data_IF_643211303590
#
_entry.id   IF_643211303590
#
_cell.length_a   1.000
_cell.length_b   1.000
_cell.length_c   1.000
_cell.angle_alpha   90.00
_cell.angle_beta   90.00
_cell.angle_gamma   90.00
#
_symmetry.space_group_name_H-M   'P 1'
#
loop_
_entity.id
_entity.type
_entity.pdbx_description
1 polymer ?
#
# COMPACT_ATOMS: atom_id res chain seq x y z
N UNK A 1 -12.51 21.60 10.16
CA UNK A 1 -12.30 20.36 11.56
C UNK A 1 -11.56 19.31 11.21
N UNK A 2 -10.20 19.20 10.69
CA UNK A 2 -9.80 18.37 10.68
C UNK A 2 -8.03 17.95 10.71
N UNK A 3 -7.70 18.63 11.38
CA UNK A 3 -6.39 18.95 11.89
C UNK A 3 -5.97 19.22 13.15
N UNK A 4 -6.02 18.13 14.36
CA UNK A 4 -5.66 18.40 15.61
C UNK A 4 -6.06 16.62 16.04
N UNK A 5 -6.06 15.88 15.58
CA UNK A 5 -5.66 14.31 15.82
C UNK A 5 -4.51 13.68 16.10
N UNK A 6 -3.42 14.10 15.20
CA UNK A 6 -2.15 13.22 14.88
C UNK A 6 -1.07 13.53 16.14
N UNK A 7 -0.91 13.30 16.72
CA UNK A 7 0.23 13.85 17.70
C UNK A 7 0.88 12.79 18.31
N UNK A 8 0.03 11.59 18.70
CA UNK A 8 0.89 10.07 19.07
C UNK A 8 1.15 8.73 18.27
N UNK A 9 2.07 8.36 18.12
CA UNK A 9 2.21 7.58 17.35
C UNK A 9 1.32 6.25 17.04
N UNK A 10 0.76 5.69 18.50
CA UNK A 10 -0.34 4.69 17.86
C UNK A 10 -1.39 5.35 17.87
N UNK A 11 -1.76 6.43 17.89
CA UNK A 11 -3.05 7.20 17.20
C UNK A 11 -2.99 6.96 15.62
N UNK A 12 -1.64 7.08 14.74
CA UNK A 12 -1.48 6.79 13.71
C UNK A 12 -1.60 5.62 13.26
N UNK A 13 -0.84 4.99 13.84
CA UNK A 13 -0.56 3.56 13.68
C UNK A 13 -2.45 3.01 13.99
N UNK A 14 -3.20 3.23 14.60
CA UNK A 14 -4.56 2.40 14.55
C UNK A 14 -5.71 3.40 13.99
N UNK A 15 -5.51 4.20 13.05
CA UNK A 15 -6.13 5.27 12.31
C UNK A 15 -5.60 4.46 10.58
N UNK A 16 -4.30 4.17 10.54
CA UNK A 16 -3.67 3.30 9.81
C UNK A 16 -4.15 1.89 9.36
N UNK A 17 -4.24 1.19 10.39
CA UNK A 17 -4.50 0.17 11.07
C UNK A 17 -6.43 -0.56 10.06
N UNK A 18 -7.33 0.91 10.77
CA UNK A 18 -9.09 0.70 10.74
C UNK A 18 -9.08 0.93 9.17
N UNK A 19 -8.17 2.12 8.39
CA UNK A 19 -8.34 2.49 6.59
C UNK A 19 -7.49 1.17 6.16
N UNK A 20 -6.75 0.58 5.98
CA UNK A 20 -6.03 -0.99 6.01
C UNK A 20 -7.24 -2.10 5.80
N UNK A 21 -8.52 -1.92 7.01
CA UNK A 21 -9.33 -3.21 7.12
C UNK A 21 -10.18 -2.43 6.40
N UNK A 22 -10.81 -1.22 5.78
CA UNK A 22 -11.93 -0.53 5.16
C UNK A 22 -11.40 -0.89 3.88
N UNK A 23 -10.66 -0.38 3.07
CA UNK A 23 -10.13 -0.56 1.63
C UNK A 23 -10.35 -1.95 1.31
N UNK A 24 -10.61 -3.28 2.25
CA UNK A 24 -11.40 -4.86 2.02
C UNK A 24 -12.35 -5.00 1.80
N UNK A 25 -13.03 -4.10 1.85
CA UNK A 25 -14.83 -4.19 2.28
C UNK A 25 -15.66 -4.03 0.76
N UNK A 26 -15.21 -3.05 -0.16
CA UNK A 26 -15.89 -3.04 -1.44
C UNK A 26 -15.18 -1.85 -2.31
N UNK A 27 -15.21 -2.10 -3.37
CA UNK A 27 -14.87 -0.77 -4.22
C UNK A 27 -15.39 -0.01 -4.24
N UNK A 28 -16.68 0.58 -4.42
CA UNK A 28 -17.22 1.27 -4.03
C UNK A 28 -16.76 2.08 -2.30
N UNK A 29 -16.89 1.98 -1.30
CA UNK A 29 -15.89 1.88 -0.33
C UNK A 29 -14.57 2.71 -0.33
N UNK A 30 -14.01 2.06 -1.57
CA UNK A 30 -12.39 2.29 -1.43
C UNK A 30 -12.25 3.86 -2.50
N UNK A 31 -13.41 3.76 -3.01
CA UNK A 31 -14.01 4.79 -4.04
C UNK A 31 -13.95 6.22 -3.35
N UNK A 32 -15.09 6.23 -2.19
CA UNK A 32 -15.45 7.13 -1.64
C UNK A 32 -13.92 7.46 -0.61
N UNK A 33 -13.43 6.68 -0.04
CA UNK A 33 -12.44 6.94 0.97
C UNK A 33 -11.34 7.74 -0.06
N UNK A 34 -11.03 7.40 -1.59
CA UNK A 34 -9.90 8.48 -2.05
C UNK A 34 -10.88 9.78 -2.41
N UNK A 35 -11.93 9.83 -2.11
CA UNK A 35 -12.82 10.68 -2.79
C UNK A 35 -12.57 12.45 -1.56
N UNK A 36 -12.66 11.44 -0.29
CA UNK A 36 -12.56 11.96 1.25
C UNK A 36 -11.45 12.26 1.77
N UNK A 37 -10.45 11.75 0.24
CA UNK A 37 -8.91 12.79 1.03
C UNK A 37 -8.12 11.12 1.97
N UNK A 38 -8.30 10.41 1.66
CA UNK A 38 -7.53 9.27 3.01
C UNK A 38 -6.09 8.81 2.48
N UNK A 39 -6.19 8.72 1.02
CA UNK A 39 -5.11 8.76 0.43
C UNK A 39 -4.08 9.97 0.70
N UNK A 40 -4.83 10.88 0.66
CA UNK A 40 -3.33 12.59 1.55
C UNK A 40 -3.01 12.15 2.97
N UNK A 41 -4.08 11.68 3.84
CA UNK A 41 -4.29 10.96 4.91
C UNK A 41 -3.07 9.92 5.16
N UNK A 42 -3.28 9.25 4.35
CA UNK A 42 -2.26 8.13 4.92
C UNK A 42 -0.85 8.29 4.37
N UNK A 43 -0.69 9.06 3.59
CA UNK A 43 0.84 9.51 3.24
C UNK A 43 1.32 10.46 3.57
N UNK A 44 0.40 11.53 4.54
CA UNK A 44 0.89 12.73 5.60
C UNK A 44 1.43 11.81 6.86
N UNK A 45 0.39 10.56 6.92
CA UNK A 45 0.76 10.24 8.37
C UNK A 45 2.08 9.07 8.29
N UNK A 46 2.53 8.21 7.22
CA UNK A 46 3.49 7.84 7.19
C UNK A 46 4.64 8.94 6.88
N UNK A 47 5.01 9.54 6.36
CA UNK A 47 5.94 10.80 6.33
C UNK A 47 6.30 11.21 7.88
N UNK A 48 5.24 11.06 8.99
CA UNK A 48 5.44 11.01 10.20
C UNK A 48 6.09 10.33 10.74
N UNK A 49 5.84 8.82 10.33
CA UNK A 49 5.59 7.85 10.97
C UNK A 49 6.93 6.73 10.70
N UNK A 50 7.84 7.32 9.56
CA UNK A 50 9.00 7.24 9.41
C UNK A 50 9.86 6.03 9.95
N UNK A 51 9.99 6.59 11.08
CA UNK A 51 10.87 5.97 12.46
C UNK A 51 9.81 4.42 13.15
N UNK A 52 8.74 4.35 12.79
CA UNK A 52 7.81 3.34 13.17
C UNK A 52 7.36 1.85 12.46
N UNK A 53 8.20 0.77 11.90
CA UNK A 53 7.95 0.22 10.83
C UNK A 53 6.76 -0.56 10.93
N UNK A 54 6.05 -0.52 12.34
CA UNK A 54 4.37 -1.27 12.22
C UNK A 54 3.55 -0.28 12.05
N UNK A 55 4.07 0.93 11.84
CA UNK A 55 3.11 1.94 11.10
C UNK A 55 2.69 1.97 9.54
N UNK A 56 3.94 1.98 8.98
CA UNK A 56 4.32 1.81 7.73
C UNK A 56 4.19 0.46 7.11
N UNK A 57 3.70 -0.58 7.51
CA UNK A 57 3.41 -1.80 7.60
C UNK A 57 2.06 -1.69 7.39
N UNK A 58 1.40 -0.94 7.78
CA UNK A 58 -0.43 -0.73 8.30
C UNK A 58 -0.56 -0.01 6.57
N UNK A 59 0.31 1.19 6.54
CA UNK A 59 0.28 2.14 5.34
C UNK A 59 0.47 1.17 3.75
N UNK A 60 1.58 0.64 4.12
CA UNK A 60 1.70 0.04 2.87
C UNK A 60 0.55 -1.39 2.34
N UNK A 61 0.25 -2.04 2.99
CA UNK A 61 -0.39 -2.93 3.27
C UNK A 61 -2.08 -2.22 2.80
N UNK A 62 -2.49 -1.07 3.72
CA UNK A 62 -3.42 0.28 3.02
C UNK A 62 -3.23 -0.06 1.70
N UNK A 63 -2.20 0.92 1.12
CA UNK A 63 -2.20 0.76 -0.09
C UNK A 63 -2.53 -0.01 -1.22
N UNK A 64 -1.70 -1.31 -0.71
CA UNK A 64 -2.20 -2.62 -1.50
C UNK A 64 -3.24 -3.29 -1.73
N UNK A 65 -4.42 -2.88 -0.94
CA UNK A 65 -5.46 -3.11 -0.33
C UNK A 65 -6.17 -2.43 -1.61
N UNK A 66 -6.04 -0.89 -1.22
CA UNK A 66 -6.48 0.36 -2.68
C UNK A 66 -6.19 -0.16 -3.69
N UNK A 67 -5.23 -0.83 -3.93
CA UNK A 67 -4.82 -0.87 -5.46
C UNK A 67 -5.71 -2.84 -6.06
N UNK A 68 -5.67 -2.83 -5.15
CA UNK A 68 -6.69 -4.42 -5.48
C UNK A 68 -8.23 -4.44 -5.40
N UNK A 69 -8.74 -3.32 -4.51
CA UNK A 69 -10.02 -3.37 -4.89
C UNK A 69 -10.69 -2.65 -5.20
N UNK A 70 -9.84 -1.30 -5.41
CA UNK A 70 -9.87 -0.17 -6.82
C UNK A 70 -10.25 -0.49 -7.62
N UNK A 71 -11.35 0.26 -8.43
CA UNK A 71 -12.09 -0.17 -10.01
C UNK A 71 -10.81 0.47 -11.15
N UNK A 72 -11.14 0.86 -12.13
CA UNK A 72 -10.24 1.43 -13.01
C UNK A 72 -10.42 2.93 -12.85
N UNK A 73 -12.11 3.16 -12.71
CA UNK A 73 -11.70 5.22 -12.64
C UNK A 73 -11.07 5.28 -11.11
N UNK A 74 -11.17 4.55 -10.04
CA UNK A 74 -10.11 5.14 -8.91
C UNK A 74 -8.70 4.69 -8.50
N UNK A 75 -8.59 3.97 -9.58
CA UNK A 75 -7.20 3.58 -10.17
C UNK A 75 -6.55 5.29 -10.36
N UNK A 76 -7.33 5.58 -11.58
CA UNK A 76 -6.67 6.94 -12.23
C UNK A 76 -6.91 7.85 -11.01
N UNK A 77 -7.71 8.17 -10.35
CA UNK A 77 -7.64 9.15 -9.38
C UNK A 77 -6.34 8.85 -8.01
N UNK A 78 -5.57 7.28 -7.99
CA UNK A 78 -4.53 7.33 -7.83
C UNK A 78 -3.45 8.14 -7.93
N UNK A 79 -3.64 7.09 -9.75
CA UNK A 79 -2.05 7.92 -11.14
C UNK A 79 -2.52 9.38 -10.16
N UNK A 80 -3.31 9.84 -10.88
CA UNK A 80 -3.61 11.46 -10.30
C UNK A 80 -3.11 12.17 -9.05
N UNK A 81 -3.07 11.46 -8.00
CA UNK A 81 -2.16 11.83 -7.12
C UNK A 81 -1.16 11.01 -6.73
N UNK A 82 -0.19 10.61 -7.93
CA UNK A 82 1.24 10.31 -7.71
C UNK A 82 1.43 9.76 -6.66
N UNK A 83 0.38 8.43 -6.70
CA UNK A 83 0.37 7.15 -5.51
C UNK A 83 1.88 6.57 -6.25
N UNK A 84 2.69 6.27 -7.24
CA UNK A 84 3.44 5.48 -7.79
C UNK A 84 5.21 6.35 -7.16
N UNK A 85 5.05 7.59 -7.39
CA UNK A 85 5.85 8.27 -6.37
C UNK A 85 5.66 8.26 -5.12
N UNK A 86 5.00 7.91 -4.06
CA UNK A 86 5.09 7.84 -3.01
C UNK A 86 5.33 6.45 -2.64
N UNK A 87 5.11 5.36 -3.35
CA UNK A 87 5.07 3.91 -3.36
C UNK A 87 6.81 3.98 -3.29
N UNK A 88 7.55 4.81 -3.75
CA UNK A 88 8.89 4.47 -3.82
C UNK A 88 9.77 4.96 -2.61
N UNK A 89 9.05 5.74 -1.98
CA UNK A 89 9.30 5.75 -0.57
C UNK A 89 9.38 4.73 0.59
N UNK A 90 8.11 3.82 0.48
CA UNK A 90 7.99 2.55 1.10
C UNK A 90 8.88 1.64 0.68
N UNK A 91 9.04 1.51 -0.93
CA UNK A 91 9.25 0.34 -1.17
C UNK A 91 11.44 0.82 -0.76
N UNK A 92 11.86 1.53 -0.38
CA UNK A 92 13.05 1.62 0.25
C UNK A 92 13.20 2.10 1.95
N UNK A 93 12.15 1.74 2.42
CA UNK A 93 12.28 1.59 3.68
C UNK A 93 13.25 -0.21 4.26
N UNK A 94 13.46 0.43 5.43
CA UNK A 94 14.35 -0.93 5.55
C UNK A 94 13.31 -2.68 6.06
N UNK A 95 12.28 -2.35 6.26
CA UNK A 95 11.27 -2.99 6.93
C UNK A 95 10.43 -3.90 5.37
N UNK A 96 11.55 -5.27 5.15
CA UNK A 96 11.15 -6.06 4.07
C UNK A 96 9.54 -6.28 3.91
N UNK A 97 9.07 -5.98 5.10
CA UNK A 97 6.91 -6.02 4.78
C UNK A 97 6.72 -5.08 4.40
N UNK A 98 6.57 -4.24 4.58
CA UNK A 98 6.45 -2.38 3.71
C UNK A 98 6.74 -2.99 2.55
N UNK A 99 8.47 -2.97 2.15
CA UNK A 99 8.45 -3.10 0.95
C UNK A 99 8.06 -4.11 0.17
N UNK A 100 7.59 -5.35 0.74
CA UNK A 100 6.69 -6.41 -0.27
C UNK A 100 5.50 -5.91 -0.26
N UNK A 101 4.62 -5.13 0.96
CA UNK A 101 3.25 -4.60 0.51
C UNK A 101 3.60 -3.11 -0.74
N UNK A 102 4.30 -2.42 -0.36
CA UNK A 102 4.30 -1.45 -1.53
C UNK A 102 4.82 -2.13 -2.89
N UNK A 103 6.10 -2.72 -3.17
CA UNK A 103 6.49 -3.16 -4.15
C UNK A 103 4.75 -3.80 -4.94
N UNK A 104 4.02 -4.74 -3.97
CA UNK A 104 2.93 -5.35 -4.53
C UNK A 104 2.06 -4.44 -4.86
N UNK A 105 1.59 -3.72 -4.05
CA UNK A 105 0.94 -2.13 -4.63
C UNK A 105 1.35 -1.39 -6.31
N UNK A 106 2.63 -1.18 -6.12
CA UNK A 106 3.07 -1.20 -7.96
C UNK A 106 3.27 -1.83 -8.59
N UNK A 107 3.07 -3.17 -8.24
CA UNK A 107 3.34 -4.00 -9.15
C UNK A 107 1.48 -4.30 -9.98
N UNK A 108 0.78 -3.92 -9.08
CA UNK A 108 -0.69 -4.16 -9.29
C UNK A 108 -1.17 -2.78 -10.30
N UNK A 109 -0.33 -1.75 -10.44
CA UNK A 109 -0.57 -0.53 -10.93
C UNK A 109 0.24 -0.78 -12.62
N UNK A 110 1.39 -1.53 -12.07
CA UNK A 110 2.48 -1.72 -13.52
C UNK A 110 1.45 -2.67 -14.82
N UNK A 111 0.49 -3.88 -13.84
CA UNK A 111 -0.33 -4.77 -14.66
C UNK A 111 -1.29 -4.29 -15.49
N UNK A 112 -1.65 -2.63 -15.10
CA UNK A 112 -2.37 -2.04 -16.29
C UNK A 112 -1.53 -1.20 -17.31
N UNK A 113 -1.68 -1.64 -18.22
CA UNK A 113 -1.66 -0.75 -19.59
C UNK A 113 -1.24 0.44 -19.36
N UNK A 114 -2.72 1.35 -19.44
CA UNK A 114 -2.83 2.83 -19.46
C UNK A 114 -1.88 2.96 -18.32
N UNK A 115 -1.58 2.58 -16.85
CA UNK A 115 -0.43 3.47 -15.91
C UNK A 115 0.75 2.59 -15.85
N UNK A 116 1.27 1.83 -16.64
CA UNK A 116 2.36 1.46 -16.96
C UNK A 116 3.34 2.71 -16.74
N UNK A 117 3.21 3.54 -18.30
CA UNK A 117 4.29 5.28 -18.24
C UNK A 117 4.27 5.84 -16.81
N UNK A 118 3.18 5.68 -15.66
CA UNK A 118 3.52 6.51 -14.65
C UNK A 118 3.86 6.17 -14.05
N UNK A 119 4.18 4.42 -13.76
CA UNK A 119 4.66 3.68 -13.10
C UNK A 119 6.27 3.68 -13.30
N UNK A 120 6.65 3.94 -14.78
CA UNK A 120 7.99 3.84 -15.37
C UNK A 120 8.60 5.12 -14.94
N UNK A 121 7.90 6.24 -14.89
CA UNK A 121 8.18 7.46 -14.36
C UNK A 121 8.64 7.66 -13.35
N UNK A 122 7.68 6.43 -12.02
CA UNK A 122 8.22 7.11 -10.76
C UNK A 122 9.84 6.35 -10.62
N UNK A 123 10.22 5.89 -11.45
CA UNK A 123 11.46 5.02 -11.16
C UNK A 123 11.01 3.46 -9.92
N UNK A 124 9.63 3.52 -9.35
CA UNK A 124 9.52 2.75 -8.33
C UNK A 124 9.58 1.49 -9.07
N UNK A 125 9.31 0.90 -9.50
CA UNK A 125 9.73 -0.74 -10.34
C UNK A 125 10.55 -1.46 -10.49
N UNK A 126 11.89 -0.39 -10.72
CA UNK A 126 13.29 -1.43 -10.69
C UNK A 126 13.39 -1.69 -9.67
N UNK A 127 13.35 -1.10 -8.04
CA UNK A 127 13.42 -1.30 -6.89
C UNK A 127 12.53 -2.97 -6.75
N UNK A 128 12.02 -3.24 -7.18
CA UNK A 128 10.82 -4.25 -6.63
C UNK A 128 11.83 -5.87 -7.52
N UNK A 129 12.26 -5.90 -8.60
CA UNK A 129 12.92 -6.68 -8.95
C UNK A 129 13.99 -7.08 -7.89
N UNK A 130 15.18 -6.13 -7.56
CA UNK A 130 15.97 -7.07 -7.10
C UNK A 130 15.79 -7.27 -5.84
N UNK A 131 14.63 -6.52 -5.01
CA UNK A 131 13.76 -6.85 -4.01
C UNK A 131 13.31 -8.56 -3.74
N UNK A 132 13.06 -8.92 -5.03
CA UNK A 132 12.24 -10.31 -4.94
C UNK A 132 13.70 -11.15 -5.24
N UNK A 133 14.33 -10.55 -5.65
CA UNK A 133 15.57 -11.98 -6.01
C UNK A 133 16.49 -11.96 -4.61
N UNK A 134 16.45 -10.72 -3.86
CA UNK A 134 17.34 -11.17 -2.86
C UNK A 134 16.54 -11.85 -1.74
N UNK A 135 15.37 -11.73 -1.80
CA UNK A 135 14.06 -12.99 -0.48
C UNK A 135 13.97 -13.76 -1.00
N UNK A 136 13.91 -14.90 -0.27
CA UNK A 136 13.74 -16.38 -0.25
C UNK A 136 11.82 -16.50 0.57
N UNK A 137 11.00 -17.04 -0.58
CA UNK A 137 9.66 -16.72 -0.65
C UNK A 137 9.15 -17.85 0.78
N UNK A 138 9.89 -18.81 1.42
CA UNK A 138 9.65 -19.12 2.39
C UNK A 138 10.08 -19.29 3.48
N UNK A 139 11.39 -18.00 3.65
CA UNK A 139 11.62 -17.70 4.93
C UNK A 139 10.72 -16.42 4.91
N UNK A 140 10.57 -15.48 3.78
CA UNK A 140 9.48 -14.44 4.47
C UNK A 140 8.10 -14.96 4.95
N UNK A 141 7.15 -15.74 4.24
CA UNK A 141 6.43 -16.46 4.72
C UNK A 141 6.13 -16.65 7.33
N UNK A 142 7.56 -17.38 7.13
CA UNK A 142 7.74 -16.88 8.43
C UNK A 142 7.79 -15.98 9.48
N UNK A 143 8.23 -14.62 8.84
CA UNK A 143 8.55 -13.80 9.89
C UNK A 143 6.81 -13.08 10.04
N UNK A 144 5.96 -12.94 8.46
CA UNK A 144 4.70 -12.51 9.06
C UNK A 144 4.22 -12.80 9.97
N UNK A 145 3.57 -12.78 11.28
CA UNK A 145 3.46 -13.04 12.55
C UNK A 145 1.64 -12.78 12.33
N UNK A 146 0.99 -11.74 11.23
CA UNK A 146 0.14 -11.44 11.38
C UNK A 146 -0.88 -12.61 9.92
N UNK A 147 0.25 -12.81 9.35
CA UNK A 147 -0.42 -13.57 8.38
C UNK A 147 0.03 -15.16 7.61
N UNK A 148 0.39 -15.39 8.65
CA UNK A 148 1.32 -16.85 8.89
C UNK A 148 0.12 -17.89 8.62
N UNK A 149 -0.66 -18.12 9.02
CA UNK A 149 -1.70 -18.89 8.15
C UNK A 149 -2.30 -18.41 6.55
N UNK A 150 -1.28 -17.38 6.13
CA UNK A 150 -1.95 -17.20 5.02
C UNK A 150 -2.76 -15.82 4.57
N UNK A 151 -3.12 -15.66 3.52
CA UNK A 151 -4.16 -14.72 3.07
C UNK A 151 -5.73 -15.64 2.52
N UNK A 152 -6.96 -15.02 3.02
CA UNK A 152 -7.85 -15.42 2.49
C UNK A 152 -8.06 -15.72 0.69
N UNK A 153 -9.14 -16.82 0.47
CA UNK A 153 -9.12 -17.13 -1.17
C UNK A 153 -9.34 -15.60 -2.03
N UNK A 154 -10.66 -14.94 -1.75
CA UNK A 154 -10.83 -13.92 -2.18
C UNK A 154 -10.14 -12.92 -2.27
N UNK A 155 -8.83 -12.75 -1.44
CA UNK A 155 -7.76 -11.89 -1.58
C UNK A 155 -6.92 -12.10 -2.96
N UNK A 156 -6.37 -13.83 -2.38
CA UNK A 156 -5.33 -14.27 -3.27
C UNK A 156 -6.09 -14.61 -4.80
N UNK A 157 -7.28 -14.11 -5.28
CA UNK A 157 -7.83 -14.04 -6.49
C UNK A 157 -7.91 -12.95 -6.98
N UNK A 158 -7.22 -12.10 -6.48
CA UNK A 158 -6.76 -10.44 -7.07
C UNK A 158 -5.70 -10.49 -7.30
N UNK A 159 -4.94 -10.92 -7.11
CA UNK A 159 -3.36 -11.30 -7.45
C UNK A 159 -3.34 -11.91 -8.86
N UNK A 160 -4.13 -12.40 -8.86
CA UNK A 160 -3.98 -13.35 -9.86
C UNK A 160 -4.89 -13.06 -11.42
N UNK A 161 -5.41 -11.82 -11.51
CA UNK A 161 -5.91 -10.57 -12.07
C UNK A 161 -4.75 -9.98 -13.23
#
# INVERSE_FOLDING_TARGET
MAMKLNKNAEQQRMSLSIMESMFKHSSSTSLKLIEYGVLDHIIITSKRAMDTPTTLRHAALGLANLTLYTDSEGKKKLIQKKLPEWLFLLVNQDDDLTRYYASLAICMLASIKEFESAVMKSDTLKLVEPFLLAHDATSFAGDHYKHSQGRPKEWLSRTLK
#
